data_IF_454328501471
#
_entry.id   IF_454328501471
#
_cell.length_a   1.000
_cell.length_b   1.000
_cell.length_c   1.000
_cell.angle_alpha   90.00
_cell.angle_beta   90.00
_cell.angle_gamma   90.00
#
_symmetry.space_group_name_H-M   'P 1'
#
loop_
_entity.id
_entity.type
_entity.pdbx_description
1 polymer ?
#
# COMPACT_ATOMS: atom_id res chain seq x y z
N UNK A 1 1.06 -1.21 4.38
CA UNK A 1 0.00 -0.51 4.58
C UNK A 1 -1.14 -1.34 3.95
N UNK A 2 -2.24 -1.84 4.92
CA UNK A 2 -3.17 -2.25 3.96
C UNK A 2 -4.93 -1.73 3.74
N UNK A 3 -5.38 -1.76 2.93
CA UNK A 3 -6.25 -1.02 2.85
C UNK A 3 -6.97 -2.52 1.84
N UNK A 4 -8.73 -2.48 2.25
CA UNK A 4 -9.87 -3.20 1.06
C UNK A 4 -10.58 -1.43 0.52
N UNK A 5 -10.89 -2.02 -0.76
CA UNK A 5 -11.98 -1.28 -1.39
C UNK A 5 -12.88 -2.08 -2.17
N UNK A 6 -14.12 -1.68 -1.96
CA UNK A 6 -15.42 -1.91 -2.65
C UNK A 6 -15.21 -1.07 -3.82
N UNK A 7 -14.46 -1.72 -5.51
CA UNK A 7 -15.37 -1.19 -6.24
C UNK A 7 -16.41 -0.56 -7.03
N UNK A 8 -16.73 0.38 -7.41
CA UNK A 8 -17.91 0.62 -8.32
C UNK A 8 -17.86 -0.50 -9.76
N UNK A 9 -19.39 -0.49 -9.68
CA UNK A 9 -19.73 -1.32 -10.63
C UNK A 9 -19.01 -0.86 -12.34
N UNK A 10 -18.04 -1.43 -13.07
CA UNK A 10 -17.76 -1.30 -14.60
C UNK A 10 -16.16 -0.22 -14.28
N UNK A 11 -15.99 0.09 -13.17
CA UNK A 11 -14.91 0.75 -12.44
C UNK A 11 -13.35 -0.29 -12.64
N UNK A 12 -13.91 -1.55 -12.51
CA UNK A 12 -12.56 -2.13 -12.39
C UNK A 12 -11.78 -2.01 -12.75
N UNK A 13 -11.53 -1.87 -14.26
CA UNK A 13 -10.63 -1.53 -14.92
C UNK A 13 -9.54 -0.53 -14.90
N UNK A 14 -10.65 0.64 -14.81
CA UNK A 14 -9.83 1.70 -13.96
C UNK A 14 -9.25 1.78 -12.93
N UNK A 15 -9.60 1.38 -11.99
CA UNK A 15 -9.50 0.87 -10.55
C UNK A 15 -7.83 -0.16 -10.63
N UNK A 16 -7.95 -0.66 -11.35
CA UNK A 16 -6.51 -1.56 -12.12
C UNK A 16 -5.47 -0.98 -12.62
N UNK A 17 -6.02 0.20 -13.29
CA UNK A 17 -4.76 1.16 -13.94
C UNK A 17 -4.24 2.15 -12.81
N UNK A 18 -5.10 2.37 -11.38
CA UNK A 18 -4.18 3.26 -10.73
C UNK A 18 -3.51 2.18 -9.78
N UNK A 19 -3.94 0.81 -9.34
CA UNK A 19 -3.41 0.54 -8.28
C UNK A 19 -3.36 -1.04 -8.75
N UNK A 20 -3.29 -1.55 -9.72
CA UNK A 20 -2.38 -2.64 -10.53
C UNK A 20 -1.33 -2.75 -9.89
N UNK A 21 -0.48 -3.86 -10.46
CA UNK A 21 1.26 -4.14 -10.63
C UNK A 21 1.73 -2.89 -11.81
N UNK A 22 1.14 -2.52 -12.86
CA UNK A 22 1.56 -1.52 -13.97
C UNK A 22 0.89 -0.22 -12.89
N UNK A 23 0.05 -0.04 -12.91
CA UNK A 23 -0.64 0.93 -12.12
C UNK A 23 0.22 2.59 -11.74
N UNK A 24 -0.54 3.74 -11.91
CA UNK A 24 0.07 4.69 -11.60
C UNK A 24 0.24 5.02 -10.07
N UNK A 25 -0.26 4.40 -8.91
CA UNK A 25 -0.11 4.10 -7.38
C UNK A 25 1.31 3.73 -7.14
N UNK A 26 1.61 2.38 -7.75
CA UNK A 26 2.52 1.70 -7.37
C UNK A 26 4.10 2.83 -8.15
N UNK A 27 4.03 2.99 -9.34
CA UNK A 27 4.96 3.79 -9.90
C UNK A 27 5.28 4.97 -9.14
N UNK A 28 4.28 5.88 -8.32
CA UNK A 28 4.23 6.91 -7.70
C UNK A 28 5.51 6.45 -6.22
N UNK A 29 4.56 5.12 -6.31
CA UNK A 29 5.61 4.86 -4.48
C UNK A 29 7.04 4.41 -4.89
N UNK A 30 7.46 3.91 -5.87
CA UNK A 30 8.69 3.45 -6.29
C UNK A 30 9.62 4.42 -6.04
N UNK A 31 9.08 6.10 -6.14
CA UNK A 31 10.35 7.12 -5.74
C UNK A 31 10.99 6.79 -4.75
N UNK A 32 10.57 5.88 -3.18
CA UNK A 32 11.15 6.14 -2.16
C UNK A 32 12.33 4.76 -2.37
N UNK A 33 13.42 5.10 -1.86
CA UNK A 33 14.07 3.34 -1.55
C UNK A 33 13.79 2.38 -0.85
N UNK A 34 12.52 3.39 -0.02
CA UNK A 34 12.16 2.35 1.40
C UNK A 34 10.63 1.36 0.97
N UNK A 35 10.17 2.00 -0.07
CA UNK A 35 9.46 1.13 -0.87
C UNK A 35 9.57 0.08 -1.22
N UNK A 36 8.74 -1.33 -0.98
CA UNK A 36 9.12 -2.85 -0.97
C UNK A 36 7.93 -3.27 -2.39
N UNK A 37 7.00 -2.37 -3.33
CA UNK A 37 6.20 -2.63 -3.78
C UNK A 37 4.95 -2.97 -3.08
N UNK A 38 4.06 -3.03 -4.40
CA UNK A 38 2.38 -3.39 -3.75
C UNK A 38 1.71 -4.65 -4.97
N UNK A 39 1.15 -4.80 -3.37
CA UNK A 39 -0.12 -6.08 -4.07
C UNK A 39 -1.08 -5.93 -4.53
N UNK A 40 -2.05 -6.25 -5.13
CA UNK A 40 -3.28 -5.61 -5.29
C UNK A 40 -3.83 -7.14 -5.97
N UNK A 41 -4.51 -7.52 -4.63
CA UNK A 41 -5.91 -9.14 -4.76
C UNK A 41 -7.03 -8.86 -5.08
N UNK A 42 -7.62 -9.54 -5.89
CA UNK A 42 -9.22 -9.75 -5.89
C UNK A 42 -9.92 -10.56 -4.94
N UNK A 43 -11.11 -9.87 -3.77
CA UNK A 43 -10.93 -10.83 -2.44
C UNK A 43 -12.23 -11.02 -3.10
N UNK A 44 -13.27 -10.95 -3.88
CA UNK A 44 -14.13 -11.12 -4.02
C UNK A 44 -14.62 -10.50 -5.31
N UNK A 45 -14.74 -11.37 -6.79
CA UNK A 45 -15.31 -11.06 -7.85
C UNK A 45 -16.63 -10.30 -7.98
N UNK A 46 -17.89 -10.99 -7.34
CA UNK A 46 -19.18 -10.93 -7.77
C UNK A 46 -19.50 -9.30 -6.44
N UNK A 47 -18.41 -9.17 -5.02
CA UNK A 47 -18.56 -8.14 -4.56
C UNK A 47 -17.39 -6.67 -5.30
N UNK A 48 -16.87 -7.02 -5.90
CA UNK A 48 -16.04 -5.90 -6.53
C UNK A 48 -15.11 -5.82 -5.02
N UNK A 49 -14.86 -6.33 -4.48
CA UNK A 49 -13.93 -6.32 -3.40
C UNK A 49 -12.58 -6.43 -3.72
N UNK A 50 -11.36 -5.71 -3.28
CA UNK A 50 -9.57 -5.98 -3.77
C UNK A 50 -9.10 -5.74 -2.53
N UNK A 51 -7.93 -5.94 -1.80
CA UNK A 51 -7.22 -5.63 -1.05
C UNK A 51 -5.58 -5.59 -1.64
N UNK A 52 -5.26 -4.01 -1.29
CA UNK A 52 -4.49 -3.67 -1.85
C UNK A 52 -2.94 -3.40 -0.33
N UNK A 53 -1.93 -4.13 -0.47
CA UNK A 53 -1.11 -4.15 0.34
C UNK A 53 0.13 -3.39 -0.13
N UNK A 54 0.47 -2.48 0.58
CA UNK A 54 2.20 -1.59 0.34
C UNK A 54 3.10 -1.66 0.90
N UNK A 55 3.96 -2.30 0.79
CA UNK A 55 5.47 -2.68 1.30
C UNK A 55 5.78 -1.80 1.72
N UNK A 56 6.83 -1.67 2.72
CA UNK A 56 7.37 -0.55 3.03
C UNK A 56 8.46 -1.18 4.35
N UNK A 57 9.55 -0.76 4.33
CA UNK A 57 10.83 -1.03 4.83
C UNK A 57 10.41 -0.85 6.79
N UNK A 58 10.37 0.52 6.34
CA UNK A 58 10.07 1.16 7.97
C UNK A 58 8.59 2.29 8.09
N UNK A 59 7.59 2.41 9.09
CA UNK A 59 7.01 3.03 9.32
C UNK A 59 7.56 4.49 8.92
N UNK A 60 8.63 4.76 9.40
CA UNK A 60 8.90 6.48 9.62
C UNK A 60 9.40 6.56 8.08
N UNK A 61 10.31 5.23 7.02
CA UNK A 61 10.24 5.55 5.71
C UNK A 61 9.06 5.63 4.89
N UNK A 62 7.82 5.33 5.02
CA UNK A 62 6.62 5.46 4.71
C UNK A 62 5.89 7.08 5.16
N UNK A 63 5.89 7.42 6.33
CA UNK A 63 5.55 8.49 6.54
C UNK A 63 6.47 10.07 6.36
N UNK A 64 7.70 10.04 5.85
CA UNK A 64 8.71 10.56 5.53
C UNK A 64 8.29 10.98 4.28
N UNK A 65 8.13 9.89 3.56
CA UNK A 65 7.51 9.72 1.76
C UNK A 65 6.44 10.59 1.93
N UNK A 66 5.19 10.60 2.84
CA UNK A 66 4.41 11.01 2.59
C UNK A 66 4.17 12.39 3.11
N UNK A 67 4.62 13.22 4.09
CA UNK A 67 5.13 14.26 4.34
C UNK A 67 5.95 14.83 3.42
N UNK A 68 6.83 14.37 1.97
CA UNK A 68 7.45 15.10 1.13
C UNK A 68 6.09 15.38 0.19
N UNK A 69 5.32 14.00 -0.09
CA UNK A 69 4.64 14.02 -1.60
C UNK A 69 3.15 14.25 -1.12
N UNK A 70 3.15 15.15 -0.16
CA UNK A 70 1.71 14.90 0.25
C UNK A 70 0.96 15.70 -0.46
N UNK A 71 1.29 16.31 -1.56
CA UNK A 71 -0.10 17.02 -2.44
C UNK A 71 0.01 15.94 -3.73
N UNK A 72 0.67 15.03 -3.95
CA UNK A 72 0.56 14.05 -4.89
C UNK A 72 -0.62 13.02 -4.37
N UNK A 73 -0.63 12.56 -2.79
CA UNK A 73 -1.65 11.88 -2.25
C UNK A 73 -2.78 12.53 -2.21
N UNK A 74 -2.83 13.84 -2.38
CA UNK A 74 -4.08 14.58 -2.26
C UNK A 74 -4.61 14.38 -3.81
N UNK A 75 -3.95 14.47 -4.46
CA UNK A 75 -4.49 14.28 -5.92
C UNK A 75 -4.98 13.07 -5.96
N UNK A 76 -4.25 11.70 -5.96
CA UNK A 76 -4.70 10.41 -6.29
C UNK A 76 -6.12 10.34 -4.84
N UNK A 77 -5.98 10.97 -3.83
CA UNK A 77 -7.39 10.93 -3.32
C UNK A 77 -8.72 11.74 -4.06
N UNK A 78 -8.54 13.05 -4.58
CA UNK A 78 -9.29 13.46 -5.70
C UNK A 78 -9.37 12.94 -7.05
N UNK A 79 -8.76 12.33 -7.53
CA UNK A 79 -8.88 11.46 -8.64
C UNK A 79 -10.10 10.24 -8.06
N UNK A 80 -9.44 9.61 -7.06
CA UNK A 80 -10.85 8.32 -6.61
C UNK A 80 -11.79 8.75 -6.83
N UNK A 81 -11.53 9.98 -5.72
CA UNK A 81 -13.18 10.59 -5.57
C UNK A 81 -14.05 11.30 -6.95
N UNK A 82 -13.49 11.77 -7.80
CA UNK A 82 -14.11 12.59 -9.03
C UNK A 82 -14.50 11.36 -10.14
N UNK A 83 -13.42 10.18 -9.75
CA UNK A 83 -13.72 9.28 -10.70
C UNK A 83 -14.92 8.16 -10.31
N UNK A 84 -15.58 8.45 -9.09
CA UNK A 84 -16.25 7.71 -8.15
C UNK A 84 -15.94 6.70 -8.29
N UNK A 85 -14.33 6.19 -8.09
CA UNK A 85 -14.02 4.80 -8.57
C UNK A 85 -14.56 3.85 -7.43
N UNK A 86 -14.33 4.41 -6.53
CA UNK A 86 -14.50 3.16 -4.91
C UNK A 86 -16.01 3.88 -4.10
N UNK A 87 -16.44 2.65 -4.13
CA UNK A 87 -17.90 2.95 -3.06
C UNK A 87 -17.47 3.11 -1.84
N UNK A 88 -16.83 1.96 -1.04
CA UNK A 88 -16.19 1.71 0.13
C UNK A 88 -14.58 2.01 -0.11
N UNK A 89 -13.57 2.82 1.11
CA UNK A 89 -12.63 2.08 1.42
C UNK A 89 -12.42 1.94 2.84
N UNK A 90 -11.86 1.30 3.08
CA UNK A 90 -11.27 0.50 4.80
C UNK A 90 -9.96 0.25 4.79
N UNK A 91 -9.49 1.28 5.57
CA UNK A 91 -8.06 0.95 5.98
C UNK A 91 -7.55 0.23 7.30
N UNK A 92 -6.99 -1.15 6.66
CA UNK A 92 -7.34 -2.91 7.64
C UNK A 92 -5.44 -2.36 8.84
N UNK A 93 -4.89 -1.26 8.43
CA UNK A 93 -3.88 -0.76 9.55
C UNK A 93 -2.32 -1.26 8.57
N UNK A 94 -1.40 -1.09 9.47
CA UNK A 94 0.16 -1.01 8.92
C UNK A 94 1.34 -1.61 9.35
N UNK A 95 1.57 -2.81 8.79
CA UNK A 95 2.47 -3.54 9.10
C UNK A 95 3.61 -3.65 8.39
N UNK A 96 4.63 -3.66 9.57
CA UNK A 96 6.31 -3.12 9.65
C UNK A 96 6.88 -4.43 10.20
N UNK A 97 8.21 -4.67 9.20
CA UNK A 97 9.28 -5.85 9.50
C UNK A 97 9.89 -4.86 10.22
N UNK A 98 9.41 -5.10 12.07
CA UNK A 98 11.15 -4.72 12.44
C UNK A 98 12.20 -5.20 12.31
N UNK A 99 13.59 -4.84 11.64
CA UNK A 99 14.45 -5.65 11.62
C UNK A 99 15.08 -5.66 12.83
N UNK A 100 14.43 -5.30 14.09
CA UNK A 100 14.94 -5.81 15.56
C UNK A 100 15.32 -6.99 15.74
N UNK A 101 15.23 -8.15 14.87
CA UNK A 101 15.68 -9.30 15.38
C UNK A 101 17.53 -9.43 15.09
N UNK A 102 18.04 -8.54 15.37
CA UNK A 102 19.43 -9.20 15.43
C UNK A 102 19.62 -9.75 16.62
N UNK A 103 19.27 -10.78 17.40
CA UNK A 103 19.25 -11.28 18.62
C UNK A 103 20.90 -11.99 18.24
N UNK A 104 21.91 -11.38 18.21
CA UNK A 104 23.46 -10.86 18.53
C UNK A 104 23.76 -11.56 20.52
N UNK A 105 22.80 -12.67 20.71
CA UNK A 105 23.10 -13.91 21.80
C UNK A 105 24.36 -14.47 21.96
N UNK A 106 25.49 -13.93 22.12
CA UNK A 106 26.92 -14.15 23.12
C UNK A 106 26.86 -15.77 23.05
N UNK A 107 28.14 -16.24 22.80
CA UNK A 107 29.06 -16.63 23.61
C UNK A 107 28.38 -17.44 24.68
N UNK A 108 28.35 -19.51 24.56
CA UNK A 108 28.53 -20.21 25.58
C UNK A 108 28.79 -20.71 25.38
N UNK A 109 30.96 -20.53 26.23
CA UNK A 109 31.76 -22.20 26.34
C UNK A 109 30.94 -22.56 27.46
N UNK A 110 30.56 -23.59 27.88
CA UNK A 110 31.40 -24.07 29.21
C UNK A 110 32.12 -25.16 28.95
N UNK A 111 32.88 -25.55 30.17
CA UNK A 111 34.12 -25.49 31.45
C UNK A 111 34.54 -27.21 30.98
#
# INVERSE_FOLDING_TARGET
MVREFLVREGRETDFERIFGPEGIWPDFLMRSSQYGGSELRLKSKTERRFRLNDYWKSHVGFEAFRAIHQLDCDRFDQLIAREELVVREDFLGAFYTDDSESDEGENLVPS
#
